data_IF_871715149851
#
_entry.id   IF_871715149851
#
_cell.length_a   1.000
_cell.length_b   1.000
_cell.length_c   1.000
_cell.angle_alpha   90.00
_cell.angle_beta   90.00
_cell.angle_gamma   90.00
#
_symmetry.space_group_name_H-M   'P 1'
#
loop_
_entity.id
_entity.type
_entity.pdbx_description
1 polymer ?
#
# COMPACT_ATOMS: atom_id res chain seq x y z
N UNK A 1 -15.73 -1.23 13.25
CA UNK A 1 -14.37 -0.71 14.28
C UNK A 1 -14.91 0.83 12.84
N UNK A 2 -14.16 2.06 13.79
CA UNK A 2 -13.94 3.12 12.89
C UNK A 2 -12.77 3.35 12.89
N UNK A 3 -12.27 3.14 11.29
CA UNK A 3 -10.63 3.08 11.28
C UNK A 3 -10.15 4.09 10.88
N UNK A 4 -9.36 5.23 11.96
CA UNK A 4 -8.72 5.82 12.06
C UNK A 4 -7.13 5.51 12.14
N UNK A 5 -6.57 4.29 11.96
CA UNK A 5 -5.84 4.23 11.64
C UNK A 5 -4.71 4.17 10.34
N UNK A 6 -5.18 4.03 9.54
CA UNK A 6 -4.47 3.57 8.06
C UNK A 6 -4.89 2.44 7.54
N UNK A 7 -4.94 2.14 5.73
CA UNK A 7 -5.17 1.22 5.10
C UNK A 7 -4.48 0.34 5.32
N UNK A 8 -4.36 -0.42 6.78
CA UNK A 8 -4.18 -1.93 7.28
C UNK A 8 -4.46 -3.03 7.38
N UNK A 9 -3.94 -4.31 6.34
CA UNK A 9 -4.75 -5.32 6.30
C UNK A 9 -5.39 -6.01 7.27
N UNK A 10 -4.84 -5.85 8.45
CA UNK A 10 -5.69 -6.45 9.88
C UNK A 10 -6.84 -5.58 9.99
N UNK A 11 -6.60 -4.54 9.72
CA UNK A 11 -8.02 -3.43 9.82
C UNK A 11 -9.26 -4.06 8.44
N UNK A 12 -8.95 -4.63 7.99
CA UNK A 12 -9.40 -4.82 6.15
C UNK A 12 -9.16 -3.93 5.36
N UNK A 13 -8.37 -3.00 5.77
CA UNK A 13 -7.99 -1.60 4.54
C UNK A 13 -9.40 -0.54 4.58
N UNK A 14 -9.56 -0.40 2.61
CA UNK A 14 -10.60 0.55 2.96
C UNK A 14 -11.91 -0.48 2.82
N UNK A 15 -12.69 0.64 3.33
CA UNK A 15 -13.91 0.03 3.01
C UNK A 15 -14.39 0.17 1.68
N UNK A 16 -15.36 -0.67 1.26
CA UNK A 16 -15.69 -0.71 -0.17
C UNK A 16 -17.12 0.17 -0.31
N UNK A 17 -16.62 1.23 -1.75
CA UNK A 17 -17.22 1.84 -2.05
C UNK A 17 -18.74 0.90 -2.33
N UNK A 18 -20.31 1.76 -2.89
CA UNK A 18 -21.27 1.18 -3.06
C UNK A 18 -21.10 0.27 -4.35
N UNK A 19 -20.58 1.16 -5.35
CA UNK A 19 -20.57 0.34 -6.73
C UNK A 19 -19.19 -0.72 -6.33
N UNK A 20 -19.01 -0.32 -5.51
CA UNK A 20 -17.59 -1.70 -6.21
C UNK A 20 -17.89 -2.79 -5.46
N UNK A 21 -19.00 -2.65 -4.46
CA UNK A 21 -19.69 -3.81 -4.11
C UNK A 21 -20.72 -4.41 -4.73
N UNK A 22 -21.31 -3.60 -5.88
CA UNK A 22 -22.44 -3.89 -6.60
C UNK A 22 -21.70 -4.90 -7.82
N UNK A 23 -21.09 -4.07 -8.33
CA UNK A 23 -19.77 -4.93 -9.49
C UNK A 23 -19.79 -6.71 -8.97
N UNK A 24 -18.83 -6.38 -7.54
CA UNK A 24 -18.64 -7.50 -7.14
C UNK A 24 -20.01 -8.57 -7.27
N UNK A 25 -20.85 -8.07 -6.20
CA UNK A 25 -22.09 -8.94 -6.39
C UNK A 25 -22.34 -9.27 -8.07
N UNK A 26 -22.67 -8.36 -8.57
CA UNK A 26 -23.08 -8.62 -10.06
C UNK A 26 -22.32 -9.69 -10.91
N UNK A 27 -20.84 -9.86 -10.28
CA UNK A 27 -19.82 -10.43 -10.89
C UNK A 27 -20.12 -12.19 -10.74
N UNK A 28 -20.29 -12.15 -9.48
CA UNK A 28 -20.94 -13.24 -8.86
C UNK A 28 -21.90 -14.39 -9.17
N UNK A 29 -22.92 -13.74 -9.91
CA UNK A 29 -24.10 -14.12 -10.72
C UNK A 29 -23.82 -15.06 -12.14
N UNK A 30 -23.16 -14.95 -12.58
CA UNK A 30 -22.57 -15.59 -13.68
C UNK A 30 -21.30 -16.52 -13.32
N UNK A 31 -21.46 -17.08 -14.41
CA UNK A 31 -20.06 -17.99 -15.34
C UNK A 31 -19.48 -16.99 -16.14
N UNK A 32 -18.05 -17.01 -16.00
CA UNK A 32 -17.36 -16.25 -17.37
C UNK A 32 -16.35 -17.44 -18.12
N UNK A 33 -16.04 -17.22 -19.26
CA UNK A 33 -14.73 -17.54 -19.69
C UNK A 33 -13.35 -16.46 -18.80
N UNK A 34 -12.57 -16.96 -17.91
CA UNK A 34 -12.19 -16.09 -17.24
C UNK A 34 -10.81 -15.12 -17.77
N UNK A 35 -10.45 -15.62 -19.05
CA UNK A 35 -9.17 -15.64 -19.92
C UNK A 35 -9.96 -14.53 -20.59
N UNK A 36 -11.46 -14.18 -20.87
CA UNK A 36 -11.77 -13.22 -21.90
C UNK A 36 -12.06 -12.41 -20.63
N UNK A 37 -12.19 -12.43 -19.45
CA UNK A 37 -12.52 -11.33 -18.10
C UNK A 37 -11.00 -10.33 -18.06
N UNK A 38 -10.54 -11.32 -17.50
CA UNK A 38 -8.85 -10.75 -17.44
C UNK A 38 -8.51 -9.81 -18.99
N UNK A 39 -8.50 -10.09 -20.31
CA UNK A 39 -8.19 -9.11 -21.18
C UNK A 39 -8.73 -7.71 -20.99
N UNK A 40 -10.24 -8.26 -21.32
CA UNK A 40 -11.17 -6.95 -21.26
C UNK A 40 -11.34 -6.41 -19.70
N UNK A 41 -10.82 -6.39 -19.15
CA UNK A 41 -10.60 -6.01 -17.61
C UNK A 41 -9.10 -5.37 -18.21
N UNK A 42 -8.26 -5.80 -18.54
CA UNK A 42 -6.59 -5.25 -18.78
C UNK A 42 -6.83 -4.57 -19.64
N UNK A 43 -7.88 -4.47 -20.53
CA UNK A 43 -7.26 -3.31 -21.66
C UNK A 43 -8.28 -1.91 -20.84
N UNK A 44 -9.55 -2.20 -19.94
CA UNK A 44 -9.92 -1.23 -19.26
C UNK A 44 -9.61 -0.90 -18.39
N UNK A 45 -8.70 -0.95 -17.38
CA UNK A 45 -7.69 -0.74 -16.87
C UNK A 45 -6.20 0.21 -17.29
N UNK A 46 -6.07 -0.49 -18.38
CA UNK A 46 -4.75 0.36 -18.92
C UNK A 46 -5.29 1.64 -19.47
N UNK A 47 -6.63 1.55 -20.20
CA UNK A 47 -7.12 3.02 -20.38
C UNK A 47 -7.24 3.92 -19.56
N UNK A 48 -7.63 3.45 -18.31
CA UNK A 48 -8.19 3.75 -17.18
C UNK A 48 -6.54 4.78 -16.88
N UNK A 49 -5.82 3.81 -16.59
CA UNK A 49 -4.37 4.48 -15.75
C UNK A 49 -3.43 4.76 -17.34
N UNK A 50 -3.85 4.72 -18.26
CA UNK A 50 -3.02 5.57 -19.49
C UNK A 50 -1.20 4.47 -19.41
N UNK A 51 -1.96 3.26 -19.41
CA UNK A 51 -0.31 2.51 -19.75
C UNK A 51 -0.90 1.43 -20.84
N UNK A 52 0.14 0.81 -21.07
CA UNK A 52 0.23 0.07 -22.54
C UNK A 52 -0.60 -0.83 -21.82
N UNK A 53 -0.85 -1.64 -20.83
CA UNK A 53 -1.61 -3.31 -20.60
C UNK A 53 -1.74 -3.16 -18.81
N UNK A 54 -2.71 -3.97 -18.65
CA UNK A 54 -2.75 -3.84 -17.00
C UNK A 54 -3.36 -6.03 -16.83
N UNK A 55 -2.77 -5.81 -15.82
CA UNK A 55 -3.64 -7.41 -15.23
C UNK A 55 -3.63 -7.25 -13.45
N UNK A 56 -5.22 -8.14 -13.69
CA UNK A 56 -5.66 -8.24 -12.04
C UNK A 56 -5.06 -9.05 -11.23
N UNK A 57 -4.44 -8.82 -10.34
CA UNK A 57 -3.44 -10.11 -9.56
C UNK A 57 -4.34 -10.37 -7.89
N UNK A 58 -3.77 -11.45 -7.00
CA UNK A 58 -4.67 -11.31 -5.94
C UNK A 58 -4.09 -9.99 -4.54
N UNK A 59 -3.91 -9.31 -4.91
CA UNK A 59 -2.45 -8.07 -4.25
C UNK A 59 -1.11 -7.80 -4.75
N UNK A 60 -1.07 -6.83 -4.00
CA UNK A 60 0.33 -6.02 -4.72
C UNK A 60 1.58 -7.37 -4.70
N UNK A 61 1.65 -7.39 -3.44
CA UNK A 61 3.24 -8.54 -3.48
C UNK A 61 2.82 -9.52 -4.62
N UNK A 62 1.57 -10.22 -5.06
CA UNK A 62 1.56 -11.59 -5.67
C UNK A 62 1.44 -10.26 -7.43
N UNK A 63 1.77 -9.26 -7.83
CA UNK A 63 1.87 -8.63 -9.13
C UNK A 63 3.62 -8.69 -8.98
N UNK A 64 4.21 -8.15 -7.90
CA UNK A 64 5.56 -7.96 -8.03
C UNK A 64 6.10 -9.84 -8.19
N UNK A 65 5.48 -10.86 -8.03
CA UNK A 65 5.46 -12.02 -8.48
C UNK A 65 5.59 -12.55 -9.85
N UNK A 66 4.40 -11.82 -9.80
CA UNK A 66 3.93 -12.12 -11.65
C UNK A 66 4.83 -11.47 -12.35
N UNK A 67 5.43 -10.34 -11.95
CA UNK A 67 6.20 -8.95 -12.68
C UNK A 67 7.15 -10.05 -12.59
N UNK A 68 8.01 -10.30 -11.67
CA UNK A 68 9.74 -11.12 -11.57
C UNK A 68 9.26 -12.53 -12.44
N UNK A 69 8.36 -13.09 -12.54
CA UNK A 69 8.44 -14.30 -13.54
C UNK A 69 7.96 -13.78 -14.58
N UNK A 70 7.82 -12.68 -15.09
CA UNK A 70 7.52 -12.17 -16.37
C UNK A 70 8.95 -12.07 -17.29
N UNK A 71 9.54 -11.14 -15.84
CA UNK A 71 11.28 -11.35 -16.69
C UNK A 71 11.59 -12.01 -16.69
N UNK A 72 11.86 -12.99 -15.66
CA UNK A 72 12.45 -14.51 -15.82
C UNK A 72 12.29 -15.46 -17.49
N UNK A 73 10.71 -15.87 -17.37
CA UNK A 73 10.35 -16.25 -18.23
C UNK A 73 9.89 -15.95 -19.76
N UNK A 74 9.49 -14.64 -19.51
CA UNK A 74 9.15 -13.64 -21.06
C UNK A 74 7.79 -14.97 -21.53
N UNK A 75 7.20 -15.30 -20.71
CA UNK A 75 5.91 -16.25 -21.94
C UNK A 75 6.45 -17.34 -22.70
N UNK A 76 7.62 -17.80 -22.71
CA UNK A 76 7.77 -19.52 -23.30
C UNK A 76 7.50 -20.28 -22.07
N UNK A 77 6.61 -21.41 -22.36
CA UNK A 77 5.87 -22.58 -21.51
C UNK A 77 6.98 -23.27 -21.00
N UNK A 78 8.54 -23.35 -21.39
CA UNK A 78 9.31 -24.11 -21.44
C UNK A 78 9.81 -23.58 -20.06
N UNK A 79 10.10 -22.09 -20.38
CA UNK A 79 10.75 -21.44 -19.08
C UNK A 79 9.60 -20.86 -17.60
N UNK A 80 8.50 -21.05 -18.20
CA UNK A 80 7.56 -21.33 -17.43
C UNK A 80 7.14 -22.87 -16.21
N UNK A 81 7.50 -23.82 -17.27
CA UNK A 81 6.97 -24.96 -16.58
C UNK A 81 8.55 -24.87 -15.35
N UNK A 82 9.78 -24.33 -16.07
CA UNK A 82 10.94 -25.03 -14.78
C UNK A 82 10.99 -24.28 -13.74
N UNK A 83 10.20 -23.27 -13.46
CA UNK A 83 9.84 -22.27 -11.87
C UNK A 83 9.24 -23.20 -11.28
N UNK A 84 9.60 -23.15 -10.11
CA UNK A 84 10.79 -22.66 -9.41
C UNK A 84 11.88 -23.02 -9.75
N UNK A 85 13.43 -22.68 -9.89
CA UNK A 85 14.38 -22.97 -9.81
C UNK A 85 15.33 -23.49 -11.09
N UNK A 86 14.79 -22.97 -12.59
CA UNK A 86 14.79 -22.62 -13.49
C UNK A 86 16.42 -22.52 -13.93
N UNK A 87 17.12 -23.87 -14.30
CA UNK A 87 18.40 -23.90 -14.37
C UNK A 87 18.15 -23.44 -15.56
N UNK A 88 19.65 -22.30 -16.38
CA UNK A 88 19.81 -21.77 -17.58
C UNK A 88 18.59 -20.27 -17.06
N UNK A 89 17.94 -20.71 -16.66
CA UNK A 89 17.21 -19.09 -16.73
C UNK A 89 18.11 -17.67 -15.50
N UNK A 90 17.51 -16.38 -16.11
CA UNK A 90 18.18 -15.63 -15.17
C UNK A 90 17.17 -15.16 -14.22
N UNK A 91 17.63 -15.47 -12.84
CA UNK A 91 16.79 -15.36 -11.83
C UNK A 91 16.99 -14.47 -10.46
N UNK A 92 18.03 -13.81 -11.43
CA UNK A 92 18.92 -12.75 -9.93
C UNK A 92 17.76 -11.50 -10.14
N UNK A 93 17.05 -10.90 -8.87
CA UNK A 93 15.86 -9.85 -8.90
C UNK A 93 17.49 -8.61 -8.10
N UNK A 94 17.66 -7.05 -8.98
CA UNK A 94 18.80 -6.47 -7.78
C UNK A 94 17.55 -5.35 -7.21
N UNK A 95 18.04 -5.13 -6.20
CA UNK A 95 17.23 -4.12 -5.40
C UNK A 95 18.20 -3.21 -4.08
N UNK A 96 18.26 -2.34 -3.95
CA UNK A 96 18.77 -1.53 -3.43
C UNK A 96 18.17 -1.85 -1.82
N UNK A 97 19.69 -2.02 -1.16
CA UNK A 97 19.49 -1.60 0.79
C UNK A 97 18.08 -1.27 1.58
N UNK A 98 18.65 0.14 0.63
CA UNK A 98 17.26 1.08 1.50
C UNK A 98 15.64 0.47 1.18
N UNK A 99 15.33 -0.14 0.21
CA UNK A 99 14.18 -0.12 -0.41
C UNK A 99 13.62 -1.89 0.18
N UNK A 100 14.54 -2.94 1.07
CA UNK A 100 14.37 -3.81 1.79
C UNK A 100 13.30 -3.55 2.48
N UNK A 101 11.62 -4.30 2.34
CA UNK A 101 10.91 -4.52 2.68
C UNK A 101 10.24 -5.78 3.49
N UNK A 102 9.33 -6.61 4.39
CA UNK A 102 8.80 -7.46 4.20
C UNK A 102 8.09 -8.49 3.11
N UNK A 103 7.54 -7.78 1.72
CA UNK A 103 7.02 -7.88 0.58
C UNK A 103 8.14 -8.40 0.11
N UNK A 104 9.59 -7.94 -0.28
CA UNK A 104 10.56 -8.34 -0.88
C UNK A 104 11.08 -10.12 -0.96
N UNK A 105 10.04 -10.78 0.36
CA UNK A 105 9.92 -12.21 0.35
C UNK A 105 9.72 -13.16 -0.60
N UNK A 106 8.42 -12.65 -1.62
CA UNK A 106 8.00 -12.85 -2.80
C UNK A 106 8.88 -12.91 -3.96
N UNK A 107 10.11 -12.65 -3.72
CA UNK A 107 11.51 -12.91 -4.96
C UNK A 107 11.50 -14.36 -4.87
N UNK A 108 11.65 -14.52 -3.54
CA UNK A 108 12.22 -16.08 -3.25
C UNK A 108 11.50 -17.14 -3.11
N UNK A 109 10.00 -16.78 -2.95
CA UNK A 109 8.91 -17.64 -3.52
C UNK A 109 8.53 -17.94 -4.52
N UNK A 110 8.66 -17.47 -5.67
CA UNK A 110 8.91 -18.07 -6.78
C UNK A 110 10.24 -18.33 -7.48
N UNK A 111 10.91 -18.94 -6.07
CA UNK A 111 12.58 -19.11 -6.92
C UNK A 111 13.76 -18.43 -7.39
N UNK A 112 14.02 -17.36 -7.13
CA UNK A 112 14.51 -16.01 -7.72
C UNK A 112 15.01 -15.81 -6.31
N UNK A 113 16.23 -14.89 -6.65
CA UNK A 113 17.07 -14.38 -5.83
C UNK A 113 17.73 -12.94 -5.72
N UNK A 114 17.38 -12.31 -4.63
CA UNK A 114 17.45 -10.84 -4.36
C UNK A 114 18.79 -10.80 -4.54
N UNK A 115 19.73 -9.38 -5.24
CA UNK A 115 21.11 -9.38 -5.12
C UNK A 115 20.94 -8.09 -4.81
N UNK A 116 21.51 -7.51 -3.54
CA UNK A 116 21.47 -6.75 -2.69
C UNK A 116 22.87 -5.29 -3.00
N UNK A 117 21.88 -4.03 -3.21
CA UNK A 117 23.43 -2.98 -3.92
C UNK A 117 23.18 -1.85 -2.50
N UNK A 118 24.08 -1.31 -2.27
CA UNK A 118 24.17 -0.21 -1.31
C UNK A 118 24.06 -0.48 -0.28
N UNK A 119 24.20 0.54 0.72
CA UNK A 119 23.41 0.50 2.08
C UNK A 119 22.39 1.15 2.81
N UNK A 120 22.65 0.90 4.10
CA UNK A 120 21.10 1.98 4.35
C UNK A 120 21.91 3.41 4.36
N UNK A 121 22.51 3.80 4.42
CA UNK A 121 23.53 5.48 3.93
C UNK A 121 23.38 6.14 1.96
N UNK A 122 23.86 4.98 1.26
CA UNK A 122 23.68 5.75 0.15
C UNK A 122 23.86 4.32 -0.79
N UNK A 123 23.69 4.28 -2.02
CA UNK A 123 23.46 3.65 -3.68
C UNK A 123 24.63 4.30 -4.19
N UNK A 124 25.81 3.80 -4.54
CA UNK A 124 26.53 4.53 -6.39
C UNK A 124 26.08 3.57 -7.42
N UNK A 125 26.11 4.60 -8.40
CA UNK A 125 25.28 3.97 -9.95
C UNK A 125 26.35 2.65 -10.43
N UNK A 126 27.63 2.71 -10.05
CA UNK A 126 28.66 1.68 -10.43
C UNK A 126 28.29 0.35 -9.50
N UNK A 127 27.67 0.66 -8.55
CA UNK A 127 26.90 -0.81 -7.41
C UNK A 127 25.92 -1.64 -8.49
N UNK A 128 25.06 -0.41 -8.93
CA UNK A 128 23.87 -0.74 -9.84
C UNK A 128 24.56 -1.90 -11.42
N UNK A 129 25.72 -0.44 -11.90
CA UNK A 129 26.20 -1.11 -13.05
C UNK A 129 26.62 -2.54 -12.82
N UNK A 130 27.25 -2.81 -11.77
CA UNK A 130 28.07 -4.26 -11.17
C UNK A 130 27.22 -5.37 -10.77
N UNK A 131 25.95 -4.81 -10.17
CA UNK A 131 25.30 -5.96 -10.58
C UNK A 131 24.28 -6.66 -11.45
N UNK A 132 24.30 -5.65 -12.72
CA UNK A 132 23.91 -5.79 -13.71
C UNK A 132 24.56 -7.24 -14.69
N UNK A 133 23.89 -8.64 -14.52
CA UNK A 133 24.25 -9.64 -14.98
C UNK A 133 23.92 -10.74 -15.67
N UNK A 134 24.50 -10.92 -16.52
CA UNK A 134 23.88 -11.99 -17.46
C UNK A 134 22.59 -12.80 -17.02
N UNK A 135 22.49 -12.85 -15.30
CA UNK A 135 21.64 -13.76 -14.48
C UNK A 135 20.55 -13.14 -13.92
N UNK A 136 20.98 -11.72 -14.42
CA UNK A 136 20.03 -10.38 -13.71
C UNK A 136 18.34 -10.62 -14.79
N UNK A 137 17.53 -10.59 -13.85
CA UNK A 137 16.33 -10.70 -14.46
C UNK A 137 15.42 -9.12 -14.48
N UNK A 138 15.40 -8.56 -13.14
CA UNK A 138 14.68 -7.57 -13.41
C UNK A 138 15.71 -6.75 -12.30
N UNK A 139 15.51 -5.45 -12.08
CA UNK A 139 15.71 -4.67 -10.74
C UNK A 139 14.08 -4.18 -10.23
N UNK A 140 13.99 -3.99 -8.92
CA UNK A 140 12.93 -3.97 -7.66
C UNK A 140 13.36 -2.84 -7.59
N UNK A 141 12.24 -1.12 -7.59
CA UNK A 141 12.60 -0.58 -6.90
C UNK A 141 11.02 -0.21 -6.02
N UNK A 142 11.13 0.54 -4.77
CA UNK A 142 10.57 0.38 -4.44
C UNK A 142 9.89 1.85 -3.54
N UNK A 143 8.80 2.36 -4.24
CA UNK A 143 8.59 3.71 -3.90
C UNK A 143 7.79 4.40 -2.30
N UNK A 144 8.45 5.38 -2.17
CA UNK A 144 7.85 5.74 -1.08
C UNK A 144 8.61 6.99 -0.17
N UNK A 145 8.53 8.38 -0.17
CA UNK A 145 9.29 9.00 0.80
C UNK A 145 9.45 9.08 2.46
N UNK A 146 8.83 7.45 2.87
CA UNK A 146 8.98 6.95 4.16
C UNK A 146 10.13 6.17 3.94
N UNK A 147 10.94 5.25 2.76
CA UNK A 147 12.23 4.53 3.04
C UNK A 147 13.30 6.23 2.93
N UNK A 148 14.48 5.50 3.16
CA UNK A 148 15.46 5.67 3.62
C UNK A 148 15.93 6.54 1.81
N UNK A 149 16.35 8.33 1.89
CA UNK A 149 16.86 8.26 0.85
C UNK A 149 18.27 7.56 0.36
N UNK A 150 18.58 6.69 0.27
CA UNK A 150 19.97 5.77 -0.16
C UNK A 150 19.61 4.94 -0.89
N UNK A 151 19.01 5.28 -2.13
CA UNK A 151 18.77 4.87 -3.13
C UNK A 151 19.04 5.70 -4.04
N UNK A 152 19.26 4.70 -5.54
CA UNK A 152 19.39 6.20 -6.52
C UNK A 152 17.67 6.10 -6.66
N UNK A 153 17.66 7.63 -7.84
CA UNK A 153 16.30 7.89 -7.99
C UNK A 153 15.55 7.06 -9.52
N UNK A 154 14.83 6.58 -9.35
CA UNK A 154 14.07 6.03 -10.28
C UNK A 154 14.31 5.76 -11.93
N UNK A 155 14.77 7.64 -11.88
CA UNK A 155 14.70 7.60 -13.48
C UNK A 155 16.11 7.00 -13.80
N UNK A 156 17.32 7.27 -12.80
CA UNK A 156 18.60 6.84 -12.96
C UNK A 156 18.76 5.69 -12.97
N UNK A 157 18.26 4.61 -12.22
CA UNK A 157 17.88 3.36 -11.99
C UNK A 157 17.16 2.44 -13.04
N UNK A 158 16.29 3.24 -13.93
CA UNK A 158 15.73 3.47 -15.41
C UNK A 158 16.91 2.86 -16.23
N UNK A 159 17.78 4.14 -16.27
CA UNK A 159 18.45 4.41 -17.58
C UNK A 159 19.68 4.05 -17.38
N UNK A 160 20.34 3.39 -16.52
CA UNK A 160 21.36 2.25 -16.30
C UNK A 160 20.77 0.99 -15.95
N UNK A 161 19.71 0.44 -16.12
CA UNK A 161 19.18 -0.59 -16.23
C UNK A 161 18.91 -1.37 -17.34
N UNK A 162 18.18 0.04 -18.74
CA UNK A 162 17.97 -0.35 -19.68
C UNK A 162 19.21 -0.33 -20.50
N UNK A 163 20.47 0.12 -20.04
CA UNK A 163 21.34 0.33 -20.72
C UNK A 163 21.70 -1.04 -20.72
N UNK A 164 21.47 -1.98 -20.06
CA UNK A 164 21.86 -3.29 -20.31
C UNK A 164 20.40 -4.25 -20.58
N UNK A 165 20.00 -3.81 -20.94
CA UNK A 165 18.32 -4.36 -21.80
C UNK A 165 17.75 -5.21 -20.21
N UNK A 166 18.00 -4.98 -18.97
CA UNK A 166 17.34 -5.56 -17.62
C UNK A 166 16.14 -4.38 -17.46
N UNK A 167 14.67 -4.94 -17.38
CA UNK A 167 13.76 -4.47 -16.68
C UNK A 167 13.68 -3.87 -15.55
N UNK A 168 13.14 -2.81 -15.45
CA UNK A 168 12.24 -2.46 -14.21
C UNK A 168 11.27 -2.54 -13.35
N UNK A 169 11.21 -3.23 -12.49
CA UNK A 169 9.77 -3.32 -11.70
C UNK A 169 9.35 -2.22 -10.20
N UNK A 170 8.50 -1.61 -10.12
CA UNK A 170 8.36 -0.32 -9.15
C UNK A 170 7.29 -1.17 -8.26
N UNK A 171 7.64 -1.25 -7.16
CA UNK A 171 6.59 -1.58 -5.76
C UNK A 171 5.50 -0.28 -5.67
N UNK A 172 5.17 -0.11 -6.03
CA UNK A 172 4.03 1.62 -5.76
C UNK A 172 2.67 1.63 -4.88
N UNK A 173 2.79 -0.04 -4.22
CA UNK A 173 1.48 -0.51 -2.95
C UNK A 173 0.84 0.35 -2.40
N UNK A 174 1.23 1.69 -1.92
CA UNK A 174 0.63 2.55 -0.88
C UNK A 174 1.16 3.97 -1.47
N UNK A 175 1.27 4.29 -2.89
CA UNK A 175 1.53 5.22 -3.20
C UNK A 175 0.43 6.42 -4.02
N UNK A 176 -0.89 6.01 -3.43
CA UNK A 176 -1.51 6.47 -4.02
C UNK A 176 -2.60 7.29 -2.74
N UNK A 177 -2.77 8.56 -3.13
CA UNK A 177 -2.68 9.33 -3.88
C UNK A 177 -1.13 9.84 -3.98
N UNK A 178 -0.68 10.38 -5.18
CA UNK A 178 -1.66 11.13 -6.18
C UNK A 178 -1.85 10.47 -7.22
N UNK A 179 -3.25 11.05 -7.60
CA UNK A 179 -3.61 9.64 -8.62
C UNK A 179 -2.86 9.90 -9.99
N UNK A 180 -2.38 10.75 -10.20
CA UNK A 180 -1.20 10.70 -11.56
C UNK A 180 -0.22 9.74 -11.33
N UNK A 181 0.10 9.42 -10.16
CA UNK A 181 1.21 7.90 -9.65
C UNK A 181 0.38 6.73 -10.35
N UNK A 182 -0.47 6.58 -10.95
CA UNK A 182 -1.32 5.66 -11.85
C UNK A 182 -0.01 5.29 -13.19
N UNK A 183 0.29 6.27 -13.86
CA UNK A 183 0.51 6.57 -15.28
C UNK A 183 2.31 6.81 -14.91
N UNK A 184 2.30 7.89 -13.63
CA UNK A 184 3.62 8.37 -13.83
C UNK A 184 5.19 7.68 -13.48
N UNK A 185 4.97 6.56 -12.76
CA UNK A 185 6.23 5.72 -13.06
C UNK A 185 6.34 4.96 -14.26
N UNK A 186 5.48 4.80 -15.10
CA UNK A 186 5.88 4.00 -16.15
C UNK A 186 6.01 4.89 -17.53
N UNK A 187 5.18 5.83 -17.62
CA UNK A 187 5.46 6.51 -18.74
C UNK A 187 6.20 8.23 -18.60
N UNK A 188 6.51 8.51 -17.45
CA UNK A 188 7.28 9.32 -17.24
C UNK A 188 8.78 9.36 -16.43
N UNK A 189 8.89 8.24 -15.82
CA UNK A 189 10.16 7.82 -15.03
C UNK A 189 10.81 6.59 -16.36
N UNK A 190 10.11 5.94 -16.89
CA UNK A 190 10.14 5.08 -17.94
C UNK A 190 10.60 3.97 -17.09
N UNK A 191 9.78 3.07 -16.09
CA UNK A 191 9.56 1.92 -15.36
C UNK A 191 8.76 0.71 -16.59
N UNK A 192 9.35 0.06 -16.49
CA UNK A 192 8.46 -1.07 -17.17
C UNK A 192 7.10 -1.89 -16.60
N UNK A 193 7.13 -1.85 -15.43
CA UNK A 193 5.88 -2.22 -14.37
C UNK A 193 6.23 -1.63 -13.41
N UNK A 194 4.41 -1.30 -12.76
CA UNK A 194 4.66 -0.90 -11.56
C UNK A 194 3.08 -1.94 -11.05
N UNK A 195 3.42 -1.63 -9.31
CA UNK A 195 2.10 -2.22 -9.02
C UNK A 195 1.58 -1.75 -8.04
N UNK A 196 -0.03 -1.83 -7.71
CA UNK A 196 -0.38 -1.10 -6.52
C UNK A 196 -1.51 -1.67 -5.69
N UNK A 197 -1.68 -2.19 -4.72
CA UNK A 197 -2.57 -2.75 -4.14
C UNK A 197 -4.01 -2.10 -4.01
N UNK A 198 -5.03 -3.17 -4.53
CA UNK A 198 -6.20 -2.71 -4.79
C UNK A 198 -6.98 -2.61 -3.44
N UNK A 199 -6.31 -2.57 -2.34
CA UNK A 199 -7.20 -3.01 -1.05
C UNK A 199 -7.18 -1.49 -0.38
N UNK A 200 -6.01 -0.44 -0.79
CA UNK A 200 -5.81 0.17 0.12
C UNK A 200 -6.38 2.02 -0.50
N UNK A 201 -5.76 2.98 -1.26
CA UNK A 201 -6.83 4.35 -1.83
C UNK A 201 -7.84 4.18 -2.72
N UNK A 202 -7.32 3.17 -3.64
CA UNK A 202 -8.44 2.67 -4.81
C UNK A 202 -9.36 2.04 -4.04
N UNK A 203 -10.07 1.69 -2.87
CA UNK A 203 -10.69 1.02 -2.36
C UNK A 203 -11.83 -0.12 -3.09
N UNK A 204 -10.87 -0.62 -3.65
CA UNK A 204 -11.07 -2.33 -4.23
C UNK A 204 -10.84 -3.30 -3.13
N UNK A 205 -11.52 -4.33 -3.46
CA UNK A 205 -11.51 -5.50 -2.76
C UNK A 205 -9.83 -6.16 -2.13
N UNK A 206 -9.60 -6.24 -1.10
CA UNK A 206 -8.41 -6.48 -0.24
C UNK A 206 -7.68 -7.10 -0.94
N UNK A 207 -8.55 -8.75 -1.52
CA UNK A 207 -7.53 -9.48 -2.18
C UNK A 207 -7.10 -9.13 -3.94
N UNK A 208 -7.25 -7.69 -4.00
CA UNK A 208 -6.73 -7.50 -5.50
C UNK A 208 -5.72 -6.31 -5.30
N UNK A 209 -4.90 -6.55 -6.50
CA UNK A 209 -3.73 -5.90 -6.90
C UNK A 209 -3.82 -5.78 -8.92
N UNK A 210 -3.17 -4.73 -8.71
CA UNK A 210 -2.79 -3.65 -10.13
C UNK A 210 -1.33 -4.05 -10.84
N UNK A 211 -1.06 -4.77 -11.56
CA UNK A 211 0.32 -4.90 -12.66
C UNK A 211 -0.53 -4.09 -13.83
N UNK A 212 0.77 -3.12 -13.80
CA UNK A 212 0.69 -1.89 -15.19
C UNK A 212 1.92 -2.01 -15.88
N UNK A 213 1.83 -1.54 -16.87
CA UNK A 213 3.13 -1.60 -17.59
C UNK A 213 3.17 -1.89 -19.12
N UNK A 214 4.70 -1.90 -19.75
CA UNK A 214 4.67 -2.97 -20.92
C UNK A 214 4.24 -4.17 -21.21
N UNK A 215 2.92 -3.58 -22.17
CA UNK A 215 2.19 -4.96 -22.81
C UNK A 215 2.71 -6.51 -23.01
N UNK A 216 4.13 -6.52 -23.34
CA UNK A 216 4.93 -8.06 -23.60
C UNK A 216 4.93 -8.56 -22.18
N UNK A 217 5.45 -7.85 -21.42
CA UNK A 217 5.59 -8.13 -19.70
C UNK A 217 4.47 -8.48 -19.15
N UNK A 218 3.33 -7.64 -19.46
CA UNK A 218 1.96 -8.09 -18.80
C UNK A 218 1.44 -9.09 -19.36
N UNK A 219 1.48 -9.26 -20.70
CA UNK A 219 1.50 -10.57 -21.69
C UNK A 219 1.74 -11.87 -21.06
N UNK A 220 3.29 -11.99 -20.54
CA UNK A 220 4.09 -12.74 -19.89
C UNK A 220 3.74 -13.06 -18.11
N UNK A 221 3.04 -11.68 -17.55
CA UNK A 221 2.48 -11.92 -16.20
C UNK A 221 1.30 -13.05 -16.19
N UNK A 222 0.55 -12.20 -16.87
CA UNK A 222 -0.67 -13.49 -17.18
C UNK A 222 -0.46 -15.02 -17.95
N UNK A 223 0.56 -15.17 -18.56
CA UNK A 223 1.04 -16.99 -18.96
C UNK A 223 1.27 -17.34 -17.52
N UNK A 224 2.27 -16.84 -16.66
CA UNK A 224 2.22 -17.11 -15.62
C UNK A 224 1.15 -17.14 -14.27
N UNK A 225 0.58 -16.42 -14.71
CA UNK A 225 -0.84 -16.60 -13.62
C UNK A 225 -2.18 -17.40 -13.88
N UNK A 226 -3.40 -17.31 -13.37
CA UNK A 226 -4.69 -17.75 -13.23
C UNK A 226 -5.51 -17.40 -14.72
N UNK A 227 -6.11 -18.08 -15.83
CA UNK A 227 -6.55 -19.58 -14.69
C UNK A 227 -5.43 -20.53 -15.19
N UNK A 228 -4.06 -20.19 -15.65
CA UNK A 228 -3.36 -21.58 -15.75
C UNK A 228 -2.84 -22.11 -14.65
N UNK A 229 -2.30 -23.02 -14.65
CA UNK A 229 -2.21 -23.79 -13.52
C UNK A 229 -0.12 -24.07 -13.46
N UNK A 230 0.31 -22.80 -12.96
CA UNK A 230 1.42 -22.70 -13.03
C UNK A 230 2.37 -22.48 -12.12
N UNK A 231 2.64 -22.02 -11.62
CA UNK A 231 4.02 -21.73 -10.29
C UNK A 231 3.00 -20.83 -8.76
N UNK A 232 2.36 -19.85 -9.68
CA UNK A 232 1.80 -18.81 -8.83
C UNK A 232 0.29 -18.99 -9.11
N UNK A 233 -0.06 -20.21 -9.12
CA UNK A 233 -1.80 -20.79 -9.08
C UNK A 233 -2.01 -20.44 -7.80
N UNK A 234 -1.46 -20.37 -7.16
CA UNK A 234 -1.63 -20.54 -5.17
C UNK A 234 -2.77 -19.18 -4.91
N UNK A 235 -1.77 -17.84 -6.27
CA UNK A 235 -2.23 -16.39 -6.23
C UNK A 235 -3.83 -16.25 -6.80
N UNK A 236 -4.12 -16.70 -7.08
CA UNK A 236 -5.56 -17.36 -7.74
C UNK A 236 -6.59 -15.86 -7.58
N UNK A 237 -7.03 -15.01 -8.47
CA UNK A 237 -7.94 -14.01 -8.29
C UNK A 237 -9.06 -14.39 -8.73
N UNK A 238 -10.32 -14.05 -8.23
CA UNK A 238 -11.60 -14.52 -8.72
C UNK A 238 -12.24 -13.38 -9.32
N UNK A 239 -13.30 -13.54 -10.38
CA UNK A 239 -14.14 -12.55 -11.05
C UNK A 239 -14.76 -11.25 -10.27
N UNK A 240 -14.82 -11.80 -8.95
CA UNK A 240 -15.70 -10.54 -7.96
C UNK A 240 -14.74 -9.99 -7.98
N UNK A 241 -13.00 -9.90 -7.71
CA UNK A 241 -12.35 -9.29 -7.06
C UNK A 241 -11.50 -8.62 -8.55
N UNK A 242 -11.61 -9.12 -9.76
CA UNK A 242 -11.48 -8.26 -10.83
C UNK A 242 -12.26 -7.47 -10.76
N UNK A 243 -13.42 -7.69 -10.94
CA UNK A 243 -15.27 -6.66 -11.21
C UNK A 243 -14.91 -5.44 -10.27
N UNK A 244 -14.54 -5.64 -8.99
CA UNK A 244 -14.92 -5.06 -7.67
C UNK A 244 -13.72 -3.60 -8.16
N UNK A 245 -12.27 -4.29 -8.90
CA UNK A 245 -10.88 -3.99 -8.83
C UNK A 245 -10.87 -2.84 -10.13
N UNK A 246 -12.13 -3.32 -11.29
CA UNK A 246 -12.14 -2.19 -12.32
C UNK A 246 -12.97 -1.08 -12.02
N UNK A 247 -14.18 -1.09 -11.28
CA UNK A 247 -15.25 -0.35 -10.47
C UNK A 247 -14.35 0.25 -9.40
N UNK A 248 -13.44 -0.05 -8.69
CA UNK A 248 -12.73 0.80 -8.01
C UNK A 248 -11.90 1.38 -8.41
N UNK A 249 -11.35 1.40 -9.62
CA UNK A 249 -10.36 2.24 -10.42
C UNK A 249 -11.18 2.89 -11.26
N UNK A 250 -11.80 2.61 -11.94
CA UNK A 250 -12.82 3.98 -12.43
C UNK A 250 -13.55 4.58 -11.56
N UNK A 251 -13.49 4.38 -10.32
CA UNK A 251 -14.43 5.46 -9.35
C UNK A 251 -12.87 6.28 -8.86
N UNK A 252 -11.83 5.87 -8.75
CA UNK A 252 -10.91 6.31 -8.36
C UNK A 252 -10.24 7.75 -8.91
N UNK A 253 -10.02 7.28 -10.22
CA UNK A 253 -9.40 8.39 -11.49
C UNK A 253 -10.41 9.56 -11.67
N UNK A 254 -12.03 8.98 -11.36
CA UNK A 254 -13.01 9.95 -11.54
C UNK A 254 -13.48 10.86 -10.56
N UNK A 255 -12.53 11.06 -9.07
CA UNK A 255 -12.34 11.51 -7.95
C UNK A 255 -11.99 12.77 -8.30
N UNK A 256 -12.30 14.40 -7.78
CA UNK A 256 -11.93 15.46 -7.15
C UNK A 256 -11.34 14.89 -5.91
N UNK A 257 -9.78 14.82 -6.77
CA UNK A 257 -8.77 14.40 -5.51
C UNK A 257 -8.38 16.08 -4.88
N UNK A 258 -8.57 16.86 -5.23
CA UNK A 258 -8.10 18.12 -4.76
C UNK A 258 -9.37 18.51 -3.52
N UNK A 259 -10.58 18.88 -3.24
CA UNK A 259 -11.63 18.31 -3.19
C UNK A 259 -11.59 17.66 -2.02
N UNK A 260 -11.12 16.55 -2.12
CA UNK A 260 -11.09 15.14 -1.23
C UNK A 260 -9.49 15.91 -0.09
N UNK A 261 -8.61 16.36 -0.73
CA UNK A 261 -7.87 16.35 0.10
C UNK A 261 -7.84 17.81 0.96
N UNK A 262 -8.69 18.98 0.64
CA UNK A 262 -9.01 20.06 1.52
C UNK A 262 -9.63 19.39 2.31
N UNK A 263 -11.09 18.42 2.30
CA UNK A 263 -11.83 17.79 2.86
C UNK A 263 -11.05 16.94 4.61
N UNK A 264 -9.69 16.76 4.15
CA UNK A 264 -9.16 15.68 5.03
C UNK A 264 -8.49 16.89 5.87
N UNK A 265 -7.97 17.68 5.45
CA UNK A 265 -6.95 18.89 6.00
C UNK A 265 -7.69 19.62 6.72
N UNK A 266 -9.26 20.15 6.62
CA UNK A 266 -10.31 20.33 7.50
C UNK A 266 -10.96 19.63 8.14
N UNK A 267 -10.74 18.39 8.17
CA UNK A 267 -10.92 18.02 9.13
C UNK A 267 -9.99 17.20 10.53
N UNK A 268 -8.43 17.53 9.42
CA UNK A 268 -7.22 17.42 10.40
C UNK A 268 -7.29 18.78 11.77
N UNK A 269 -7.57 19.64 11.34
CA UNK A 269 -7.40 21.04 11.45
C UNK A 269 -8.92 21.19 13.01
N UNK A 270 -9.79 20.58 12.51
CA UNK A 270 -10.64 20.88 13.62
C UNK A 270 -10.21 19.42 14.22
N UNK A 271 -10.05 18.68 14.18
CA UNK A 271 -9.68 17.54 15.04
C UNK A 271 -8.50 17.95 16.35
N UNK A 272 -7.51 18.89 15.94
CA UNK A 272 -6.26 19.49 16.28
C UNK A 272 -7.15 20.54 17.22
N UNK A 273 -8.07 21.09 16.73
CA UNK A 273 -8.81 22.48 17.57
C UNK A 273 -9.39 22.05 18.91
N UNK A 274 -9.98 20.63 18.92
CA UNK A 274 -10.90 20.01 19.78
C UNK A 274 -9.85 19.04 20.36
N UNK A 275 -9.15 18.29 20.13
CA UNK A 275 -7.83 17.98 21.52
C UNK A 275 -7.01 18.95 22.05
N UNK A 276 -6.49 19.41 21.38
CA UNK A 276 -6.09 20.94 21.85
C UNK A 276 -6.47 21.78 22.92
N UNK A 277 -7.92 21.35 23.73
CA UNK A 277 -8.45 21.71 24.68
C UNK A 277 -8.38 21.03 25.51
N UNK A 278 -7.92 19.70 25.27
CA UNK A 278 -7.41 18.68 26.81
C UNK A 278 -5.95 19.30 27.31
N UNK A 279 -5.92 19.59 28.59
CA UNK A 279 -4.86 19.59 29.51
C UNK A 279 -3.85 18.18 28.96
N UNK A 280 -2.67 18.63 28.98
CA UNK A 280 -1.55 17.18 28.76
C UNK A 280 -1.95 17.10 27.66
N UNK A 281 -2.61 16.92 26.24
CA UNK A 281 -2.97 16.35 25.27
C UNK A 281 -1.84 17.67 24.12
N UNK A 282 -1.03 17.08 23.34
CA UNK A 282 -0.67 18.14 22.17
C UNK A 282 -1.49 17.53 21.02
N UNK A 283 -2.01 18.29 19.78
CA UNK A 283 -2.52 17.81 18.77
C UNK A 283 -1.85 18.57 17.45
N UNK A 284 -1.30 18.14 16.69
CA UNK A 284 -0.73 18.87 15.39
C UNK A 284 -0.79 17.92 14.06
N UNK A 285 -1.17 18.97 13.12
CA UNK A 285 -0.86 18.17 12.05
C UNK A 285 0.72 17.51 11.16
N UNK A 286 0.18 16.49 10.71
CA UNK A 286 1.23 15.33 10.92
C UNK A 286 1.21 15.54 8.95
N UNK A 287 2.64 15.30 7.89
CA UNK A 287 2.42 15.31 6.39
C UNK A 287 4.12 14.92 6.63
N UNK A 288 4.48 13.33 5.07
CA UNK A 288 3.35 13.27 4.87
C UNK A 288 2.71 11.70 5.87
N UNK A 289 1.65 10.72 5.51
CA UNK A 289 1.64 9.70 6.45
C UNK A 289 2.71 8.62 6.27
N UNK A 290 2.04 7.38 7.25
CA UNK A 290 3.43 6.81 7.39
C UNK A 290 3.69 6.05 6.17
N UNK A 291 3.22 6.06 5.10
CA UNK A 291 3.16 5.34 3.57
C UNK A 291 4.18 6.54 3.13
N UNK A 292 4.33 7.63 3.23
CA UNK A 292 5.03 8.63 2.80
C UNK A 292 4.00 8.99 1.49
N UNK A 293 2.65 8.75 1.55
CA UNK A 293 1.42 9.55 0.74
C UNK A 293 1.70 11.22 1.02
N UNK A 294 1.19 11.68 0.33
CA UNK A 294 0.76 13.03 0.38
C UNK A 294 -0.74 13.26 1.17
N UNK A 295 -1.06 12.84 2.00
CA UNK A 295 -2.34 12.78 2.63
C UNK A 295 -1.92 12.98 4.70
N UNK A 296 -2.82 14.37 4.74
CA UNK A 296 -2.50 14.38 6.16
C UNK A 296 -3.08 13.83 7.27
N UNK A 297 -2.78 13.56 8.30
CA UNK A 297 -2.99 12.93 9.76
C UNK A 297 -2.93 13.55 11.01
N UNK A 298 -3.69 13.86 11.85
CA UNK A 298 -3.35 14.39 12.90
C UNK A 298 -2.02 13.57 13.91
N UNK A 299 -1.19 14.01 14.57
CA UNK A 299 -0.18 13.39 15.72
C UNK A 299 -0.89 13.75 16.90
N UNK A 300 -1.16 13.55 17.79
CA UNK A 300 -1.83 13.13 19.03
C UNK A 300 -0.62 12.20 20.03
N UNK A 301 -0.53 13.84 20.85
CA UNK A 301 0.54 13.50 21.91
C UNK A 301 0.22 13.38 23.39
N UNK A 302 0.20 12.46 24.52
CA UNK A 302 -0.51 12.43 25.43
C UNK A 302 0.59 12.12 26.40
N UNK A 303 0.76 13.75 27.36
CA UNK A 303 1.78 13.41 28.60
C UNK A 303 1.56 12.50 29.49
N UNK A 304 2.51 11.57 29.50
CA UNK A 304 2.09 10.93 30.48
C UNK A 304 2.70 11.36 31.81
N UNK A 305 3.61 12.25 31.80
CA UNK A 305 4.18 13.19 33.04
C UNK A 305 2.82 13.91 33.97
N UNK A 306 1.97 14.10 32.62
CA UNK A 306 0.56 15.11 33.21
C UNK A 306 -0.41 14.12 34.23
N UNK A 307 -0.87 13.49 32.99
CA UNK A 307 -1.78 12.78 32.80
C UNK A 307 -1.94 11.22 33.91
N UNK A 308 -0.62 10.77 33.64
CA UNK A 308 -0.40 9.69 34.54
C UNK A 308 -0.44 8.38 33.47
N UNK A 309 -1.02 8.45 32.21
CA UNK A 309 -1.12 7.67 30.97
C UNK A 309 -0.07 7.86 29.73
N UNK A 310 -0.25 6.74 28.64
CA UNK A 310 0.22 7.23 27.43
C UNK A 310 -0.64 7.12 26.47
N UNK A 311 -0.10 7.28 25.18
CA UNK A 311 -0.84 6.85 24.09
C UNK A 311 -1.13 5.58 23.81
N UNK A 312 -0.77 4.29 24.60
CA UNK A 312 -0.74 3.07 24.53
C UNK A 312 -2.02 2.67 25.02
N UNK A 313 -2.15 3.25 25.85
CA UNK A 313 -3.57 2.98 27.23
C UNK A 313 -4.81 3.51 26.25
N UNK A 314 -4.12 4.91 25.81
CA UNK A 314 -5.47 5.73 24.93
C UNK A 314 -5.91 4.94 24.09
N UNK A 315 -5.20 3.87 23.32
CA UNK A 315 -5.42 3.24 21.52
C UNK A 315 -6.06 2.02 22.46
N UNK A 316 -5.93 1.10 23.81
CA UNK A 316 -6.16 0.21 24.15
C UNK A 316 -7.93 0.42 24.95
N UNK A 317 -8.01 1.71 25.18
CA UNK A 317 -9.21 2.16 25.96
C UNK A 317 -10.15 2.30 24.34
N UNK A 318 -9.81 2.93 23.53
CA UNK A 318 -10.75 3.14 22.17
C UNK A 318 -10.97 1.77 21.64
N UNK A 319 -10.01 1.01 21.95
CA UNK A 319 -10.35 -0.84 21.04
C UNK A 319 -11.61 -1.16 21.89
N UNK A 320 -11.54 -1.30 23.41
CA UNK A 320 -12.81 -1.29 24.12
C UNK A 320 -13.64 -1.08 23.91
N UNK A 321 -14.32 0.37 23.04
CA UNK A 321 -15.50 1.09 22.68
C UNK A 321 -16.91 0.44 22.04
N UNK A 322 -17.57 0.85 21.92
CA UNK A 322 -18.51 0.32 21.19
C UNK A 322 -19.12 1.90 20.51
N UNK A 323 -18.69 2.40 19.22
CA UNK A 323 -17.85 1.02 18.13
C UNK A 323 -16.15 1.81 18.59
N UNK A 324 -15.74 0.47 18.51
CA UNK A 324 -14.40 0.36 18.38
C UNK A 324 -13.72 1.28 17.24
N UNK A 325 -13.03 1.94 17.96
CA UNK A 325 -11.65 2.96 17.12
C UNK A 325 -10.79 2.54 17.38
N UNK A 326 -9.80 2.95 16.29
CA UNK A 326 -8.48 2.20 15.56
C UNK A 326 -7.36 3.96 15.52
N UNK A 327 -6.54 4.12 16.14
CA UNK A 327 -5.64 4.93 15.48
C UNK A 327 -4.32 4.32 15.50
N UNK A 328 -3.13 4.92 14.73
CA UNK A 328 -2.02 3.93 14.27
C UNK A 328 -1.26 4.54 15.89
N UNK A 329 -0.53 3.84 16.23
CA UNK A 329 0.42 3.66 17.18
C UNK A 329 1.84 4.80 16.41
N UNK A 330 2.91 5.54 17.44
CA UNK A 330 3.44 6.05 16.75
C UNK A 330 4.86 6.52 17.79
N UNK A 331 4.63 5.64 19.35
CA UNK A 331 5.56 5.54 20.25
C UNK A 331 4.88 5.09 21.52
N UNK A 332 5.54 5.14 22.69
CA UNK A 332 4.74 5.52 24.06
C UNK A 332 3.49 6.49 24.51
N UNK A 333 3.95 7.92 24.01
CA UNK A 333 3.39 8.77 24.25
C UNK A 333 2.23 9.40 22.93
N UNK A 334 2.62 9.02 21.61
CA UNK A 334 2.13 9.40 20.34
C UNK A 334 1.52 8.36 19.92
N UNK A 335 0.43 8.73 19.18
CA UNK A 335 -0.41 7.93 18.24
C UNK A 335 -0.96 9.08 16.90
N UNK A 336 -1.64 8.40 15.93
CA UNK A 336 -1.72 9.25 14.75
C UNK A 336 -3.37 8.80 14.41
N UNK A 337 -3.80 10.15 13.89
CA UNK A 337 -5.53 9.58 13.14
C UNK A 337 -5.44 10.31 11.47
N UNK A 338 -5.84 9.62 10.68
CA UNK A 338 -6.47 9.44 9.60
C UNK A 338 -7.76 9.93 9.32
N UNK A 339 -8.06 10.72 8.17
CA UNK A 339 -9.46 11.07 7.96
C UNK A 339 -9.83 9.99 6.68
N UNK A 340 -9.15 9.89 6.08
CA UNK A 340 -8.83 8.73 4.34
C UNK A 340 -9.41 7.61 4.71
N UNK A 341 -9.34 6.99 5.80
CA UNK A 341 -10.51 5.78 6.13
C UNK A 341 -11.24 5.68 6.60
N UNK A 342 -11.88 7.03 6.66
CA UNK A 342 -13.49 7.14 7.44
C UNK A 342 -14.55 7.35 6.27
N UNK A 343 -16.00 7.05 6.68
CA UNK A 343 -17.17 7.62 5.37
C UNK A 343 -17.23 8.90 6.31
N UNK A 344 -18.47 9.46 5.63
CA UNK A 344 -18.98 10.89 5.96
C UNK A 344 -19.44 10.86 7.23
N UNK A 345 -19.13 11.62 8.29
CA UNK A 345 -19.92 11.97 10.10
C UNK A 345 -19.39 11.05 10.51
N UNK A 346 -18.26 10.16 10.45
CA UNK A 346 -17.80 9.42 11.19
C UNK A 346 -16.64 10.04 11.89
N UNK A 347 -16.07 11.10 11.16
CA UNK A 347 -14.73 12.03 11.60
C UNK A 347 -15.40 12.38 13.08
N UNK A 348 -16.46 12.77 13.31
CA UNK A 348 -16.80 13.40 14.60
C UNK A 348 -17.03 12.84 15.84
N UNK A 349 -17.44 11.21 15.05
CA UNK A 349 -17.87 10.41 16.33
C UNK A 349 -15.96 9.77 16.91
N UNK A 350 -15.09 9.70 15.94
CA UNK A 350 -13.57 9.80 15.90
C UNK A 350 -13.26 10.14 17.24
N UNK A 351 -13.36 11.96 16.81
CA UNK A 351 -13.13 12.23 17.84
C UNK A 351 -13.62 13.17 19.07
N UNK A 352 -14.98 12.55 19.57
CA UNK A 352 -15.63 12.63 20.26
C UNK A 352 -14.96 11.40 21.34
N UNK A 353 -15.22 10.24 20.70
CA UNK A 353 -14.39 8.58 21.16
C UNK A 353 -13.46 9.06 21.98
N UNK A 354 -12.23 9.98 21.58
CA UNK A 354 -10.58 9.83 21.95
C UNK A 354 -10.95 10.89 22.91
N UNK A 355 -11.86 12.30 22.37
CA UNK A 355 -11.54 12.89 23.79
C UNK A 355 -12.21 12.50 25.01
N UNK A 356 -13.34 11.57 25.00
CA UNK A 356 -13.85 10.95 26.03
C UNK A 356 -13.00 10.00 26.77
N UNK A 357 -12.53 9.01 26.03
CA UNK A 357 -11.60 8.49 26.53
C UNK A 357 -10.42 9.22 27.37
N UNK A 358 -9.60 10.02 26.64
CA UNK A 358 -8.93 10.76 27.42
C UNK A 358 -9.14 11.11 28.80
N UNK A 359 -10.13 12.41 28.60
CA UNK A 359 -10.89 12.75 30.20
C UNK A 359 -11.89 12.17 31.23
N UNK A 360 -12.06 10.92 30.61
CA UNK A 360 -12.60 9.29 31.75
C UNK A 360 -10.90 9.17 32.41
N UNK A 361 -10.41 9.03 31.72
CA UNK A 361 -8.81 8.15 32.32
C UNK A 361 -8.10 9.42 32.90
N UNK A 362 -8.22 10.59 32.55
CA UNK A 362 -7.93 11.55 33.38
C UNK A 362 -8.31 11.77 34.89
N UNK A 363 -9.77 11.66 34.82
CA UNK A 363 -10.63 11.81 36.22
C UNK A 363 -10.12 10.66 36.72
N UNK A 364 -10.36 9.60 36.66
CA UNK A 364 -9.81 7.91 37.26
C UNK A 364 -8.39 8.31 38.40
N UNK A 365 -7.04 9.09 37.18
CA UNK A 365 -5.90 9.19 37.60
C UNK A 365 -6.14 10.29 38.60
N UNK A 366 -7.13 11.49 38.89
CA UNK A 366 -7.11 12.16 39.73
C UNK A 366 -7.34 11.90 40.91
N UNK A 367 -8.84 11.03 41.04
CA UNK A 367 -9.49 10.55 42.39
C UNK A 367 -8.56 9.38 43.32
N UNK A 368 -7.57 8.22 42.84
CA UNK A 368 -6.55 7.60 43.00
C UNK A 368 -5.97 8.64 43.58
N UNK A 369 -5.41 9.25 43.38
CA UNK A 369 -4.44 10.41 44.19
C UNK A 369 -5.23 11.09 45.31
N UNK A 370 -6.04 11.76 44.96
CA UNK A 370 -6.73 12.27 46.57
C UNK A 370 -7.18 11.09 47.73
N UNK A 371 -7.61 9.87 47.16
CA UNK A 371 -7.92 8.51 48.38
C UNK A 371 -6.76 8.22 48.59
N UNK A 372 -5.24 8.25 48.23
CA UNK A 372 -3.70 7.88 49.14
C UNK A 372 -3.50 9.36 49.55
N UNK A 373 -3.79 10.30 49.98
CA UNK A 373 -3.40 11.31 50.74
C UNK A 373 -4.13 11.68 52.15
N UNK A 374 -4.71 10.62 52.89
CA UNK A 374 -5.69 10.73 53.60
C UNK A 374 -4.96 9.69 54.80
N UNK A 375 -4.28 8.79 54.66
CA UNK A 375 -3.78 8.18 55.47
C UNK A 375 -2.19 7.95 55.74
N UNK A 376 -1.74 8.93 56.38
CA UNK A 376 -0.56 9.35 56.97
C UNK A 376 -0.54 10.16 58.26
#
# INVERSE_FOLDING_TARGET
>A
VLNAAATLTALGEGRLPEEVVLAMADASRFQVDMNELFLLAGEELARLTRNEAAYVTCGAAAAIAHGVLACVTGGDPAAIAAMPGGQGLRTEVVMHCAHRIPYDRVVDLVGCRIVQIGNAIQTFEWELESALTDRTAAVLWVAGSHLPPASLSLSKTVAIAHSRGVPVIVDAAAQLPPVGNLWHFTTECGADLVTFSGGKALKGPQASGLLLGRADLVAAARANGTPNQRLVRAMKVGREEIAGLVAAVRRYVGLDHDALLAQWEATVADWAGQLAQIPGVRAERSWPNEAGQPTPRLRVTVSRSELGFGAKDVLDALWQRDPRVAGLPGGEDVFYMTPDTLNEGEEQTVVDAVSAVIREMAARGQDGRMGSGDAA
#
